data_IF_752151023302
#
_entry.id   IF_752151023302
#
_cell.length_a   1.000
_cell.length_b   1.000
_cell.length_c   1.000
_cell.angle_alpha   90.00
_cell.angle_beta   90.00
_cell.angle_gamma   90.00
#
_symmetry.space_group_name_H-M   'P 1'
#
loop_
_entity.id
_entity.type
_entity.pdbx_description
1 polymer ?
#
# COMPACT_ATOMS: atom_id res chain seq x y z
N UNK A 1 -39.43 -61.52 -1.25
CA UNK A 1 -39.91 -60.48 -0.48
C UNK A 1 -38.30 -59.34 -0.66
N UNK A 2 -38.00 -58.26 -1.12
CA UNK A 2 -37.19 -57.93 -0.70
C UNK A 2 -37.31 -56.22 -0.94
N UNK A 3 -36.58 -56.27 0.65
CA UNK A 3 -36.45 -55.14 0.97
C UNK A 3 -35.60 -54.39 0.22
N UNK A 4 -35.95 -53.06 -0.04
CA UNK A 4 -35.53 -51.69 -0.51
C UNK A 4 -35.01 -50.81 0.78
N UNK A 5 -33.70 -50.68 0.98
CA UNK A 5 -33.13 -49.78 1.81
C UNK A 5 -32.84 -48.43 0.75
N UNK A 6 -33.60 -47.62 1.00
CA UNK A 6 -33.23 -46.37 0.32
C UNK A 6 -31.99 -45.56 1.23
N UNK A 7 -31.01 -46.10 0.59
CA UNK A 7 -29.89 -44.78 1.08
C UNK A 7 -29.78 -43.09 1.28
N UNK A 8 -30.76 -42.41 2.31
CA UNK A 8 -30.66 -41.47 1.80
C UNK A 8 -29.54 -40.72 2.49
N UNK A 9 -28.29 -40.41 1.39
CA UNK A 9 -27.27 -40.17 1.40
C UNK A 9 -27.52 -38.49 1.39
N UNK A 10 -27.79 -38.23 2.85
CA UNK A 10 -27.70 -36.24 3.32
C UNK A 10 -26.18 -35.72 3.02
N UNK A 11 -26.21 -35.51 2.23
CA UNK A 11 -25.20 -34.99 1.51
C UNK A 11 -25.08 -33.60 2.59
N UNK A 12 -24.17 -33.44 3.97
CA UNK A 12 -24.16 -32.50 4.52
C UNK A 12 -22.92 -31.55 3.93
N UNK A 13 -23.72 -30.82 2.95
CA UNK A 13 -22.88 -29.31 2.87
C UNK A 13 -22.20 -28.96 3.75
N UNK A 14 -21.23 -29.26 3.91
CA UNK A 14 -20.62 -28.07 5.11
C UNK A 14 -20.32 -26.66 4.76
N UNK A 15 -21.00 -26.13 5.10
CA UNK A 15 -21.08 -24.23 4.87
C UNK A 15 -20.32 -23.69 5.89
N UNK A 16 -19.13 -23.96 5.16
CA UNK A 16 -17.65 -23.83 6.21
C UNK A 16 -18.41 -21.84 5.74
N UNK A 17 -18.49 -21.81 6.31
CA UNK A 17 -18.70 -20.11 7.00
C UNK A 17 -17.59 -19.49 7.05
N UNK A 18 -16.66 -19.43 5.94
CA UNK A 18 -15.90 -18.43 5.60
C UNK A 18 -16.45 -16.66 5.97
N UNK A 19 -16.79 -17.04 7.18
CA UNK A 19 -16.73 -14.63 7.61
C UNK A 19 -15.99 -14.13 7.35
N UNK A 20 -15.30 -14.26 5.77
CA UNK A 20 -14.70 -13.38 5.69
C UNK A 20 -15.79 -12.10 5.37
N UNK A 21 -15.20 -11.27 5.84
CA UNK A 21 -16.06 -9.88 5.90
C UNK A 21 -15.78 -9.19 4.18
N UNK A 22 -17.14 -8.26 4.25
CA UNK A 22 -16.22 -7.65 2.77
C UNK A 22 -15.66 -6.58 2.48
N UNK A 23 -14.35 -6.65 2.21
CA UNK A 23 -13.36 -5.59 2.30
C UNK A 23 -13.68 -4.19 1.33
N UNK A 24 -13.90 -3.30 1.53
CA UNK A 24 -13.51 -1.80 1.44
C UNK A 24 -12.87 -1.19 1.35
N UNK A 25 -11.93 -0.90 0.33
CA UNK A 25 -10.89 0.11 -0.50
C UNK A 25 -11.21 1.15 -0.26
N UNK A 26 -10.30 1.98 0.41
CA UNK A 26 -10.06 3.68 0.63
C UNK A 26 -8.60 4.09 -0.33
N UNK A 27 -8.54 4.97 -0.10
CA UNK A 27 -6.83 5.85 -0.46
C UNK A 27 -6.68 6.78 0.88
N UNK A 28 -5.72 6.94 1.01
CA UNK A 28 -5.05 7.70 2.01
C UNK A 28 -3.91 8.36 1.73
N UNK A 29 -3.78 9.86 1.87
CA UNK A 29 -2.27 10.60 1.95
C UNK A 29 -1.35 9.74 2.63
N UNK A 30 -0.14 9.42 2.03
CA UNK A 30 1.25 9.74 2.54
C UNK A 30 2.28 10.58 2.41
N UNK A 31 2.24 11.17 3.86
CA UNK A 31 3.32 12.57 3.35
C UNK A 31 4.38 11.80 3.25
N UNK A 32 5.42 12.54 2.80
CA UNK A 32 6.77 12.35 2.16
C UNK A 32 7.63 12.02 3.78
N UNK A 33 8.79 10.86 3.58
CA UNK A 33 9.31 11.01 4.96
C UNK A 33 10.55 12.02 5.22
N UNK A 34 10.68 13.12 4.34
CA UNK A 34 11.58 14.03 4.09
C UNK A 34 10.42 15.28 4.13
N UNK A 35 11.25 16.60 4.37
CA UNK A 35 10.41 17.60 4.08
C UNK A 35 11.69 18.69 3.12
N UNK A 36 11.22 18.47 1.61
CA UNK A 36 12.20 18.96 0.90
C UNK A 36 11.24 19.58 -0.12
N UNK A 37 11.70 20.80 -0.10
CA UNK A 37 10.83 21.60 -1.20
C UNK A 37 10.54 21.04 -2.14
N UNK A 38 9.06 20.97 -3.02
CA UNK A 38 8.84 21.10 -4.43
C UNK A 38 9.74 21.64 -5.49
N UNK A 39 10.47 20.81 -6.40
CA UNK A 39 11.31 21.23 -7.04
C UNK A 39 12.87 21.63 -6.71
N UNK A 40 13.07 20.48 -5.59
CA UNK A 40 14.21 20.65 -5.39
C UNK A 40 15.02 19.79 -6.43
N UNK A 41 16.30 19.97 -6.77
CA UNK A 41 17.20 19.07 -7.75
C UNK A 41 17.50 17.98 -6.54
N UNK A 42 17.56 16.48 -7.13
CA UNK A 42 17.96 15.66 -6.65
C UNK A 42 19.04 15.00 -7.44
N UNK A 43 19.86 14.61 -6.86
CA UNK A 43 21.50 14.65 -7.51
C UNK A 43 21.86 13.02 -7.33
N UNK A 44 22.08 12.30 -8.27
CA UNK A 44 21.83 10.72 -7.59
C UNK A 44 23.66 10.36 -7.79
N UNK A 45 24.27 9.75 -6.55
CA UNK A 45 25.41 9.56 -6.31
C UNK A 45 25.52 7.95 -5.99
N UNK A 46 25.82 7.15 -7.06
CA UNK A 46 25.98 5.62 -6.89
C UNK A 46 27.23 5.39 -6.46
N UNK A 47 27.80 4.75 -4.95
CA UNK A 47 28.72 4.26 -5.10
C UNK A 47 29.34 2.64 -5.67
N UNK A 48 28.59 2.69 -7.12
CA UNK A 48 29.35 1.37 -7.58
C UNK A 48 30.32 1.71 -8.48
N UNK A 49 30.42 0.61 -9.59
CA UNK A 49 30.71 0.47 -10.79
C UNK A 49 30.29 -0.25 -11.84
N UNK A 50 30.52 -0.06 -12.65
CA UNK A 50 30.00 -1.39 -14.00
C UNK A 50 28.06 -0.82 -14.38
N UNK A 51 28.11 -1.38 -15.00
CA UNK A 51 26.45 -1.31 -15.59
C UNK A 51 25.38 -0.82 -14.31
N UNK A 52 25.58 -1.67 -13.70
CA UNK A 52 24.56 -0.84 -12.63
C UNK A 52 24.67 0.31 -11.80
N UNK A 53 25.93 1.05 -12.17
CA UNK A 53 25.97 2.10 -11.72
C UNK A 53 25.25 3.19 -13.12
N UNK A 54 24.82 3.27 -14.03
CA UNK A 54 24.27 3.51 -14.88
C UNK A 54 23.07 2.86 -15.07
N UNK A 55 22.06 2.16 -14.63
CA UNK A 55 21.10 2.06 -14.86
C UNK A 55 20.48 2.74 -13.42
N UNK A 56 21.07 2.21 -12.50
CA UNK A 56 20.68 2.98 -10.85
C UNK A 56 20.50 4.56 -11.74
N UNK A 57 21.10 5.38 -12.22
CA UNK A 57 21.31 6.97 -12.27
C UNK A 57 20.34 6.87 -13.63
N UNK A 58 20.04 6.19 -14.61
CA UNK A 58 19.07 6.30 -15.18
C UNK A 58 17.39 6.04 -14.73
N UNK A 59 17.52 5.16 -13.84
CA UNK A 59 16.23 4.89 -12.94
C UNK A 59 15.62 5.88 -12.13
N UNK A 60 16.62 6.47 -11.02
CA UNK A 60 16.30 7.79 -10.43
C UNK A 60 15.99 8.72 -11.28
N UNK A 61 16.78 9.16 -12.54
CA UNK A 61 16.01 10.41 -13.33
C UNK A 61 14.79 10.34 -13.89
N UNK A 62 14.65 8.83 -14.37
CA UNK A 62 13.20 8.82 -14.96
C UNK A 62 12.38 8.68 -13.92
N UNK A 63 12.31 8.24 -12.65
CA UNK A 63 11.58 8.35 -11.39
C UNK A 63 11.45 9.77 -11.03
N UNK A 64 12.21 10.31 -10.80
CA UNK A 64 12.22 11.39 -10.49
C UNK A 64 11.46 12.62 -11.21
N UNK A 65 11.35 12.75 -12.60
CA UNK A 65 10.89 12.95 -13.85
C UNK A 65 9.32 12.32 -14.28
N UNK A 66 9.29 11.78 -13.85
CA UNK A 66 7.65 10.60 -13.73
C UNK A 66 6.93 11.12 -12.46
N UNK A 67 7.46 11.16 -11.43
CA UNK A 67 6.84 11.94 -10.36
C UNK A 67 6.57 13.29 -10.45
N UNK A 68 7.14 14.43 -10.80
CA UNK A 68 7.62 15.45 -10.70
C UNK A 68 7.09 16.52 -10.21
N UNK A 69 7.70 15.86 -8.68
CA UNK A 69 7.78 16.39 -7.60
C UNK A 69 9.03 17.42 -7.47
N UNK A 70 9.71 16.28 -7.64
CA UNK A 70 11.65 17.12 -7.81
C UNK A 70 12.14 17.20 -9.08
N UNK A 71 13.43 17.59 -9.39
CA UNK A 71 14.12 17.79 -10.61
C UNK A 71 15.38 16.86 -10.51
N UNK A 72 15.38 16.10 -11.83
CA UNK A 72 16.84 15.22 -11.73
C UNK A 72 17.86 16.33 -12.05
N UNK A 73 17.73 17.91 -12.36
CA UNK A 73 19.36 18.34 -12.98
C UNK A 73 18.29 19.96 -13.08
N UNK A 74 19.39 20.68 -13.04
CA UNK A 74 19.07 21.89 -12.98
C UNK A 74 19.36 22.85 -12.12
N UNK A 75 19.38 24.64 -12.09
CA UNK A 75 20.01 25.29 -10.93
C UNK A 75 18.58 25.10 -9.43
N UNK A 76 19.30 25.49 -8.50
CA UNK A 76 17.94 25.72 -7.67
C UNK A 76 18.49 24.91 -6.27
N UNK A 77 17.77 24.75 -4.96
CA UNK A 77 17.84 24.06 -4.03
C UNK A 77 18.30 22.94 -4.32
N UNK A 78 18.86 21.78 -3.39
CA UNK A 78 19.47 21.08 -4.29
C UNK A 78 19.69 19.59 -3.00
N UNK A 79 19.47 18.55 -2.97
CA UNK A 79 19.93 17.38 -2.17
C UNK A 79 20.45 16.11 -3.51
N UNK A 80 21.05 15.47 -2.33
CA UNK A 80 22.04 14.37 -3.21
C UNK A 80 21.31 13.31 -2.25
N UNK A 81 20.98 11.77 -3.55
CA UNK A 81 20.59 10.98 -3.01
C UNK A 81 21.80 10.20 -3.41
N UNK A 82 22.62 9.44 -2.04
CA UNK A 82 23.60 8.54 -2.54
C UNK A 82 23.24 7.21 -2.16
N UNK A 83 24.05 6.34 -2.98
CA UNK A 83 23.45 5.21 -3.10
C UNK A 83 25.14 3.90 -2.59
N UNK A 84 24.95 4.04 -1.52
CA UNK A 84 26.52 3.00 -0.61
C UNK A 84 26.38 1.61 0.11
N UNK A 85 27.22 1.61 0.20
CA UNK A 85 27.02 -0.23 0.49
C UNK A 85 26.56 -1.06 -0.15
N UNK A 86 27.03 -0.98 -1.54
CA UNK A 86 26.44 -2.31 -2.59
C UNK A 86 27.10 -2.99 -2.56
N UNK A 87 26.07 -3.81 -2.34
CA UNK A 87 26.52 -5.56 -2.20
C UNK A 87 25.87 -6.09 -3.34
N UNK A 88 26.26 -6.74 -4.02
CA UNK A 88 25.99 -7.57 -5.20
C UNK A 88 26.11 -9.63 -4.97
N UNK A 89 24.93 -10.29 -3.95
CA UNK A 89 24.72 -11.15 -3.93
C UNK A 89 24.91 -11.98 -5.52
N UNK A 90 25.77 -13.42 -5.24
CA UNK A 90 26.24 -14.22 -6.09
C UNK A 90 25.29 -15.66 -5.90
N UNK A 91 24.53 -15.93 -6.62
CA UNK A 91 24.39 -17.51 -6.45
C UNK A 91 25.08 -18.58 -7.39
N UNK A 92 24.87 -19.71 -7.10
CA UNK A 92 25.68 -20.94 -7.76
C UNK A 92 24.84 -21.27 -8.62
N UNK A 93 24.97 -21.39 -10.01
CA UNK A 93 24.21 -22.09 -10.84
C UNK A 93 23.30 -23.81 -10.75
N UNK A 94 22.64 -24.65 -10.78
CA UNK A 94 21.85 -25.54 -10.37
C UNK A 94 23.00 -26.06 -11.17
N UNK A 95 23.28 -27.96 -10.24
CA UNK A 95 24.16 -28.89 -10.46
C UNK A 95 23.66 -29.79 -11.88
N UNK A 96 23.02 -29.39 -12.03
CA UNK A 96 22.30 -30.12 -13.48
C UNK A 96 22.76 -29.34 -14.90
N UNK A 97 22.77 -27.98 -14.47
CA UNK A 97 23.14 -27.02 -15.75
C UNK A 97 24.59 -27.48 -16.29
N UNK A 98 24.52 -28.18 -17.74
CA UNK A 98 25.68 -28.21 -17.56
C UNK A 98 26.45 -26.59 -18.81
N UNK A 99 25.61 -26.25 -18.65
CA UNK A 99 26.07 -24.67 -20.01
C UNK A 99 26.60 -23.82 -18.74
N UNK A 100 26.50 -23.78 -17.76
CA UNK A 100 26.92 -22.62 -16.73
C UNK A 100 27.98 -23.33 -15.39
N UNK A 101 28.91 -22.48 -15.35
CA UNK A 101 30.33 -23.08 -14.23
C UNK A 101 30.24 -21.88 -13.47
N UNK A 102 29.73 -20.60 -13.55
CA UNK A 102 30.10 -19.35 -12.70
C UNK A 102 29.02 -19.14 -12.12
N UNK A 103 29.31 -18.42 -10.61
CA UNK A 103 28.11 -17.75 -10.30
C UNK A 103 27.72 -16.32 -10.95
N UNK A 104 26.64 -16.22 -10.79
CA UNK A 104 25.53 -15.24 -10.94
C UNK A 104 25.36 -13.96 -10.09
N UNK A 105 24.85 -12.97 -10.48
CA UNK A 105 23.96 -12.17 -9.54
C UNK A 105 22.87 -12.43 -9.39
N UNK A 106 21.95 -12.84 -8.10
CA UNK A 106 20.58 -12.62 -8.26
C UNK A 106 19.91 -11.77 -6.85
N UNK A 107 20.75 -10.49 -6.43
CA UNK A 107 20.51 -9.76 -5.30
C UNK A 107 21.12 -8.37 -5.67
N UNK A 108 20.48 -7.60 -5.08
CA UNK A 108 21.30 -6.20 -5.07
C UNK A 108 21.17 -5.83 -3.76
N UNK A 109 22.28 -5.36 -2.84
CA UNK A 109 21.83 -4.88 -1.61
C UNK A 109 22.29 -3.63 -1.58
N UNK A 110 21.80 -2.41 -1.09
CA UNK A 110 22.31 -1.08 -0.97
C UNK A 110 21.88 -0.51 0.26
N UNK A 111 22.53 0.73 1.12
CA UNK A 111 21.88 1.63 1.41
C UNK A 111 21.61 2.72 0.66
N UNK A 112 20.26 3.73 0.78
CA UNK A 112 20.15 4.77 0.05
C UNK A 112 19.95 6.01 1.31
N UNK A 113 20.95 6.45 1.17
CA UNK A 113 20.75 8.37 2.16
C UNK A 113 20.25 8.88 1.32
N UNK A 114 19.62 10.41 1.91
CA UNK A 114 19.32 11.30 1.29
C UNK A 114 20.21 12.59 2.35
N UNK A 115 20.69 13.24 1.68
CA UNK A 115 21.89 14.39 2.57
C UNK A 115 21.53 15.83 1.73
N UNK A 116 20.99 16.59 2.71
CA UNK A 116 20.63 18.17 2.70
C UNK A 116 21.48 19.07 3.56
N UNK A 117 22.37 20.45 2.64
CA UNK A 117 23.07 20.98 3.80
C UNK A 117 24.27 20.05 4.56
N UNK A 118 24.63 19.03 3.98
CA UNK A 118 25.56 18.22 4.67
C UNK A 118 25.07 17.70 5.90
N UNK A 119 23.76 16.96 5.76
CA UNK A 119 22.75 16.27 6.43
C UNK A 119 22.28 15.60 6.44
N UNK A 120 22.32 14.04 6.55
CA UNK A 120 21.37 12.90 6.08
C UNK A 120 20.15 12.77 7.01
N UNK A 121 18.93 13.36 6.14
CA UNK A 121 17.91 13.86 6.48
C UNK A 121 16.78 12.30 6.27
N UNK A 122 17.80 11.52 5.56
CA UNK A 122 16.91 9.78 5.43
C UNK A 122 17.84 8.84 5.46
N UNK A 123 17.64 7.65 5.39
CA UNK A 123 18.30 6.63 4.85
C UNK A 123 17.13 5.49 4.30
N UNK A 124 17.14 4.69 3.91
CA UNK A 124 17.06 3.43 3.66
C UNK A 124 17.91 2.28 3.46
N UNK A 125 17.31 0.78 3.58
CA UNK A 125 18.39 -0.21 3.06
C UNK A 125 17.64 -0.59 2.04
N UNK A 126 17.69 -0.79 0.57
CA UNK A 126 16.94 -1.74 -0.09
C UNK A 126 17.68 -3.18 -0.63
N UNK A 127 16.78 -3.76 -0.76
CA UNK A 127 17.18 -5.61 -1.25
C UNK A 127 16.50 -6.23 -2.74
N UNK A 128 16.99 -5.79 -3.62
CA UNK A 128 16.20 -6.08 -4.94
C UNK A 128 16.59 -7.54 -5.52
N UNK A 129 16.06 -8.31 -5.91
CA UNK A 129 16.27 -9.57 -6.97
C UNK A 129 16.76 -9.06 -8.39
N UNK A 130 18.01 -9.69 -8.59
CA UNK A 130 17.88 -9.57 -10.16
C UNK A 130 17.75 -10.41 -10.75
N UNK A 131 16.75 -10.16 -12.20
CA UNK A 131 16.32 -11.16 -12.90
C UNK A 131 17.39 -11.31 -14.25
N UNK A 132 17.53 -12.96 -14.74
CA UNK A 132 18.86 -13.03 -15.40
C UNK A 132 18.02 -13.99 -17.03
N UNK A 133 18.69 -12.83 -18.11
CA UNK A 133 18.04 -13.66 -19.35
C UNK A 133 18.57 -14.99 -19.29
N UNK A 134 18.16 -15.85 -20.27
CA UNK A 134 18.30 -17.39 -20.54
C UNK A 134 19.66 -17.64 -20.67
N UNK A 135 20.83 -16.57 -21.43
CA UNK A 135 22.40 -16.58 -21.34
C UNK A 135 22.46 -16.17 -20.04
N UNK A 136 21.62 -15.76 -18.57
CA UNK A 136 22.31 -15.35 -17.35
C UNK A 136 22.90 -14.35 -17.52
N UNK A 137 22.47 -13.45 -18.23
CA UNK A 137 22.97 -11.74 -18.15
C UNK A 137 21.74 -11.43 -17.18
N UNK A 138 22.87 -10.62 -16.00
CA UNK A 138 21.92 -9.80 -15.18
C UNK A 138 21.34 -8.73 -15.76
N UNK A 139 19.56 -8.21 -16.03
CA UNK A 139 18.88 -7.39 -15.50
C UNK A 139 18.79 -6.32 -14.64
N UNK A 140 20.09 -5.45 -14.96
CA UNK A 140 20.42 -4.39 -14.12
C UNK A 140 19.03 -3.47 -13.97
N UNK A 141 18.15 -3.39 -14.82
CA UNK A 141 17.34 -2.42 -15.21
C UNK A 141 16.34 -2.56 -14.57
N UNK A 142 15.52 -3.74 -14.61
CA UNK A 142 14.53 -3.83 -13.56
C UNK A 142 14.85 -3.43 -12.02
N UNK A 143 15.97 -4.63 -11.68
CA UNK A 143 16.26 -3.87 -10.16
C UNK A 143 16.72 -2.53 -10.03
N UNK A 144 17.07 -2.02 -10.66
CA UNK A 144 17.44 -0.58 -10.53
C UNK A 144 16.52 0.68 -10.40
N UNK A 145 15.54 0.19 -11.41
CA UNK A 145 13.84 0.62 -11.51
C UNK A 145 13.22 0.61 -10.39
N UNK A 146 13.13 -0.78 -9.49
CA UNK A 146 12.89 -1.33 -8.23
C UNK A 146 13.35 -0.39 -7.12
N UNK A 147 14.51 -0.61 -7.14
CA UNK A 147 14.74 0.57 -5.96
C UNK A 147 14.67 1.69 -5.93
N UNK A 148 14.73 2.66 -7.88
CA UNK A 148 14.32 3.67 -7.58
C UNK A 148 12.89 4.31 -6.99
N UNK A 149 11.91 3.67 -7.76
CA UNK A 149 10.46 3.45 -7.44
C UNK A 149 10.38 3.16 -6.04
N UNK A 150 10.72 2.70 -4.58
CA UNK A 150 11.07 2.12 -3.29
C UNK A 150 11.71 3.38 -2.57
N UNK A 151 12.35 4.20 -2.97
CA UNK A 151 13.22 5.58 -2.23
C UNK A 151 12.29 6.68 -2.96
N UNK A 152 12.03 6.41 -4.15
CA UNK A 152 11.28 7.94 -4.23
C UNK A 152 9.71 7.93 -3.83
N UNK A 153 9.15 6.86 -3.44
CA UNK A 153 7.94 6.68 -3.22
C UNK A 153 7.86 7.07 -1.68
N UNK A 154 9.10 6.89 -0.97
CA UNK A 154 9.35 7.69 0.63
C UNK A 154 9.77 8.52 0.57
N UNK A 155 10.13 9.33 -0.83
CA UNK A 155 10.32 11.06 -0.99
C UNK A 155 9.46 11.87 -1.48
N UNK A 156 8.50 11.33 -1.77
CA UNK A 156 7.13 12.28 -2.46
C UNK A 156 5.94 11.84 -1.45
N UNK A 157 5.25 12.72 -1.19
CA UNK A 157 4.06 12.41 -1.12
C UNK A 157 3.03 11.53 -1.68
N UNK A 158 2.16 10.84 -1.25
CA UNK A 158 1.59 9.75 -2.31
C UNK A 158 0.61 9.33 -2.26
N UNK A 159 -0.65 9.16 -2.93
CA UNK A 159 -1.55 8.25 -2.31
C UNK A 159 -1.81 6.52 -2.16
N UNK A 160 -1.64 5.90 -0.98
CA UNK A 160 -1.75 4.66 -0.68
C UNK A 160 -3.22 4.02 -0.76
N UNK A 161 -3.43 2.94 -1.37
CA UNK A 161 -4.81 1.85 -1.31
C UNK A 161 -4.82 1.46 -0.04
N UNK A 162 -5.78 0.97 0.86
CA UNK A 162 -5.54 0.59 2.48
C UNK A 162 -7.33 -0.55 2.02
N UNK A 163 -8.06 -1.38 3.13
CA UNK A 163 -8.87 -1.97 2.99
C UNK A 163 -9.46 -1.62 4.51
N UNK A 164 -10.30 -1.44 4.85
CA UNK A 164 -11.67 -1.79 5.95
C UNK A 164 -11.75 -2.88 5.88
N UNK A 165 -12.48 -4.22 6.65
CA UNK A 165 -13.35 -5.22 6.91
C UNK A 165 -14.59 -4.87 7.11
N UNK A 166 -15.59 -5.04 6.47
CA UNK A 166 -17.24 -4.85 7.18
C UNK A 166 -17.71 -6.51 7.76
N UNK A 167 -17.99 -6.61 8.42
CA UNK A 167 -18.33 -8.46 8.77
C UNK A 167 -19.50 -8.42 8.63
N UNK A 168 -19.82 -9.52 7.81
CA UNK A 168 -20.60 -10.30 6.84
C UNK A 168 -21.78 -10.50 8.33
N UNK A 169 -23.02 -9.84 8.09
CA UNK A 169 -23.82 -9.38 9.28
C UNK A 169 -24.72 -10.55 8.98
N UNK A 170 -24.87 -11.40 9.91
CA UNK A 170 -25.91 -12.90 9.80
C UNK A 170 -27.10 -11.96 10.01
N UNK A 171 -27.54 -11.29 10.39
CA UNK A 171 -28.72 -10.27 10.95
C UNK A 171 -29.24 -9.57 9.94
N UNK A 172 -28.73 -9.07 8.75
CA UNK A 172 -29.01 -7.53 8.10
C UNK A 172 -28.02 -7.37 6.75
N UNK A 173 -29.29 -8.03 5.83
CA UNK A 173 -28.57 -7.89 4.59
C UNK A 173 -28.62 -6.66 3.96
N UNK A 174 -28.97 -5.98 4.62
CA UNK A 174 -28.48 -4.24 3.69
C UNK A 174 -27.76 -3.70 3.77
N UNK A 175 -26.67 -4.16 5.34
CA UNK A 175 -25.62 -3.89 5.90
C UNK A 175 -24.40 -4.23 4.64
N UNK A 176 -24.66 -5.79 4.72
CA UNK A 176 -23.42 -6.39 3.50
C UNK A 176 -24.18 -5.77 2.23
N UNK A 177 -25.05 -6.15 1.84
CA UNK A 177 -25.33 -4.84 0.44
C UNK A 177 -24.39 -3.27 0.70
N UNK A 178 -25.15 -2.69 1.47
CA UNK A 178 -23.95 -1.32 1.35
C UNK A 178 -22.13 -1.47 1.70
N UNK A 179 -21.75 -2.19 2.22
CA UNK A 179 -20.39 -2.37 1.86
C UNK A 179 -20.18 -3.30 1.06
N UNK A 180 -20.83 -3.90 0.02
CA UNK A 180 -20.29 -4.41 -1.30
C UNK A 180 -20.51 -3.25 -2.46
N UNK A 181 -21.41 -2.48 -2.11
CA UNK A 181 -21.80 -1.00 -2.66
C UNK A 181 -20.18 -0.26 -2.96
N UNK A 182 -19.99 0.21 -1.06
CA UNK A 182 -18.72 0.72 -1.27
C UNK A 182 -17.20 0.05 -1.75
N UNK A 183 -17.38 -1.31 -2.18
CA UNK A 183 -16.31 -2.16 -2.48
C UNK A 183 -16.31 -1.63 -3.41
N UNK A 184 -17.84 -1.43 -4.38
CA UNK A 184 -17.64 -1.53 -5.85
C UNK A 184 -17.68 -0.09 -5.92
N UNK A 185 -17.27 1.15 -5.29
CA UNK A 185 -17.00 2.68 -5.97
C UNK A 185 -18.27 2.92 -5.53
N UNK A 186 -19.32 2.68 -5.33
CA UNK A 186 -20.71 3.08 -5.03
C UNK A 186 -21.01 3.62 -3.89
N UNK A 187 -20.37 4.40 -3.01
CA UNK A 187 -20.50 5.25 -2.13
C UNK A 187 -21.78 6.03 -1.72
N UNK A 188 -22.51 6.31 -2.71
CA UNK A 188 -23.85 7.30 -2.68
C UNK A 188 -24.71 5.81 -1.94
N UNK A 189 -24.78 4.50 -3.31
CA UNK A 189 -25.57 3.68 -2.76
C UNK A 189 -25.50 2.74 -1.46
N UNK A 190 -23.71 2.62 -0.90
CA UNK A 190 -23.72 2.00 0.30
C UNK A 190 -24.39 3.10 1.32
N UNK A 191 -24.35 4.49 1.15
CA UNK A 191 -24.96 5.48 2.16
C UNK A 191 -26.50 4.98 1.88
N UNK A 192 -26.99 5.10 1.51
CA UNK A 192 -28.70 5.09 1.61
C UNK A 192 -28.60 3.64 2.04
N UNK A 193 -28.18 2.55 1.63
CA UNK A 193 -28.60 1.53 1.82
C UNK A 193 -28.00 1.41 3.60
N UNK A 194 -26.72 1.63 4.15
CA UNK A 194 -26.70 1.52 5.75
C UNK A 194 -27.56 3.04 6.23
N UNK A 195 -28.27 3.82 5.64
CA UNK A 195 -29.24 4.98 6.45
C UNK A 195 -30.78 4.07 6.60
N UNK A 196 -30.85 3.39 5.25
CA UNK A 196 -31.98 2.14 5.41
C UNK A 196 -31.84 1.07 6.39
N UNK A 197 -30.99 0.93 6.79
CA UNK A 197 -30.47 -0.41 7.63
C UNK A 197 -31.12 0.14 9.11
N UNK A 198 -30.28 1.47 9.66
CA UNK A 198 -30.61 1.97 10.24
C UNK A 198 -31.84 2.85 10.80
N UNK A 199 -32.86 2.81 9.34
CA UNK A 199 -33.74 3.33 9.45
C UNK A 199 -34.94 1.96 10.15
N UNK A 200 -34.47 0.82 9.90
CA UNK A 200 -34.96 -0.53 10.00
C UNK A 200 -34.47 -0.61 11.65
N UNK A 201 -33.42 -1.00 11.89
CA UNK A 201 -32.66 -1.24 13.41
C UNK A 201 -32.21 0.06 13.51
N UNK A 202 -32.13 1.18 14.59
CA UNK A 202 -31.34 2.21 15.00
C UNK A 202 -30.11 1.52 15.44
N UNK A 203 -30.06 0.55 16.26
CA UNK A 203 -29.29 -0.02 17.15
C UNK A 203 -27.96 -0.76 16.14
N UNK A 204 -28.17 -1.08 14.78
CA UNK A 204 -27.38 -1.82 13.73
C UNK A 204 -25.32 -1.00 13.70
N UNK A 205 -24.72 -1.44 14.80
CA UNK A 205 -23.59 -1.10 14.87
C UNK A 205 -22.81 -1.09 13.49
N UNK A 206 -23.01 -1.91 13.25
CA UNK A 206 -21.93 -2.45 11.82
C UNK A 206 -22.90 -1.32 10.27
N UNK A 207 -24.22 -0.79 10.51
CA UNK A 207 -24.73 0.27 9.71
C UNK A 207 -24.16 1.33 10.20
N UNK A 208 -23.66 1.42 11.04
CA UNK A 208 -22.99 2.73 11.50
C UNK A 208 -21.92 2.74 11.38
N UNK A 209 -21.14 1.97 11.42
CA UNK A 209 -19.57 1.64 10.63
C UNK A 209 -19.77 1.88 9.23
N UNK A 210 -20.25 1.28 8.61
CA UNK A 210 -20.11 1.42 7.31
C UNK A 210 -20.62 2.93 7.13
N UNK A 211 -21.30 3.92 7.42
CA UNK A 211 -21.28 5.36 7.45
C UNK A 211 -20.34 5.80 7.84
N UNK A 212 -19.18 5.21 9.47
CA UNK A 212 -17.99 6.05 9.36
C UNK A 212 -17.11 5.69 8.09
N UNK A 213 -17.00 4.95 7.71
CA UNK A 213 -16.18 4.43 6.56
C UNK A 213 -16.37 5.28 5.32
N UNK A 214 -17.78 5.59 4.82
CA UNK A 214 -17.99 6.50 3.79
C UNK A 214 -17.92 7.82 4.19
N UNK A 215 -17.35 8.56 5.59
CA UNK A 215 -17.50 9.77 5.54
C UNK A 215 -15.66 10.10 5.82
N UNK A 216 -15.15 8.75 5.81
CA UNK A 216 -13.71 8.74 5.73
C UNK A 216 -13.14 8.86 4.46
N UNK A 217 -14.29 8.12 3.41
CA UNK A 217 -13.84 8.10 1.97
C UNK A 217 -13.95 9.76 1.43
N UNK A 218 -14.96 10.38 1.95
CA UNK A 218 -15.29 11.46 1.68
C UNK A 218 -14.54 12.86 2.28
N UNK A 219 -13.55 12.32 2.86
CA UNK A 219 -12.98 13.10 4.01
C UNK A 219 -13.28 13.98 5.22
N UNK A 220 -14.25 13.88 5.44
CA UNK A 220 -15.16 14.39 6.48
C UNK A 220 -14.95 13.28 7.79
N UNK A 221 -14.00 13.74 8.57
CA UNK A 221 -13.01 13.41 9.49
C UNK A 221 -13.70 13.10 10.45
N UNK A 222 -14.63 13.99 11.12
CA UNK A 222 -15.18 14.44 12.44
C UNK A 222 -16.85 13.82 12.21
N UNK A 223 -17.35 13.71 10.94
CA UNK A 223 -18.62 12.73 10.95
C UNK A 223 -18.25 11.06 10.95
N UNK A 224 -17.22 11.19 10.54
CA UNK A 224 -16.71 9.74 10.44
C UNK A 224 -16.35 8.77 12.17
N UNK A 225 -15.81 10.26 12.83
CA UNK A 225 -15.36 9.93 14.26
C UNK A 225 -17.06 9.80 14.70
N UNK A 226 -17.97 10.53 14.50
CA UNK A 226 -18.90 10.69 15.49
C UNK A 226 -19.74 8.96 15.25
N UNK A 227 -19.81 8.75 13.90
CA UNK A 227 -20.17 7.19 13.16
C UNK A 227 -19.72 6.45 13.75
N UNK A 228 -18.55 6.01 14.10
CA UNK A 228 -17.61 4.96 14.72
C UNK A 228 -17.44 5.23 16.24
N UNK A 229 -17.87 6.10 16.97
CA UNK A 229 -18.21 6.53 18.24
C UNK A 229 -19.49 5.45 18.10
N UNK A 230 -20.79 5.82 17.58
CA UNK A 230 -21.75 5.04 17.71
C UNK A 230 -22.25 4.02 17.73
N UNK A 231 -21.06 3.41 17.01
CA UNK A 231 -20.92 2.37 16.39
C UNK A 231 -20.47 1.14 17.51
N UNK A 232 -19.29 1.77 18.14
CA UNK A 232 -18.54 1.38 19.29
C UNK A 232 -19.55 1.44 20.84
N UNK A 233 -20.67 2.23 20.93
CA UNK A 233 -21.15 2.43 21.69
C UNK A 233 -22.23 1.89 22.09
N UNK A 234 -22.46 1.28 20.70
CA UNK A 234 -23.64 0.29 20.48
C UNK A 234 -22.92 -0.90 19.97
N UNK A 235 -21.96 -1.42 19.91
CA UNK A 235 -21.28 -3.09 20.73
C UNK A 235 -19.66 -2.44 20.16
N UNK A 236 -19.19 -2.68 21.62
CA UNK A 236 -17.68 -2.60 21.80
C UNK A 236 -16.60 -3.28 21.13
N UNK A 237 -16.18 -3.17 19.62
CA UNK A 237 -15.37 -4.19 19.24
C UNK A 237 -13.93 -2.96 18.86
N UNK A 238 -12.93 -3.84 18.55
CA UNK A 238 -11.87 -2.98 18.91
C UNK A 238 -11.93 -1.69 17.09
N UNK A 239 -12.19 -3.11 16.17
CA UNK A 239 -11.97 -2.30 14.52
C UNK A 239 -12.71 -0.70 14.67
N UNK A 240 -13.95 -0.41 15.83
CA UNK A 240 -14.80 0.66 15.61
C UNK A 240 -13.24 1.72 16.54
N UNK A 241 -12.76 0.94 17.42
CA UNK A 241 -12.09 1.97 18.16
C UNK A 241 -11.02 2.54 17.52
N UNK A 242 -10.19 1.55 16.29
CA UNK A 242 -9.31 1.96 15.70
C UNK A 242 -9.56 2.87 14.87
N UNK A 243 -11.06 2.95 14.01
CA UNK A 243 -11.86 3.36 13.20
C UNK A 243 -11.50 5.12 13.88
N UNK A 244 -11.80 5.57 15.09
CA UNK A 244 -11.72 6.99 15.51
C UNK A 244 -10.34 7.29 15.74
N UNK A 245 -9.13 6.23 15.83
CA UNK A 245 -7.75 6.31 16.27
C UNK A 245 -6.91 7.07 14.89
N UNK A 246 -7.31 5.93 14.47
CA UNK A 246 -7.03 6.18 12.78
C UNK A 246 -7.45 7.69 11.52
N UNK A 247 -8.49 8.41 12.22
CA UNK A 247 -9.33 9.05 11.80
C UNK A 247 -8.36 10.32 11.99
N UNK A 248 -7.68 10.75 12.94
CA UNK A 248 -6.85 11.44 13.64
C UNK A 248 -5.28 11.91 13.15
N UNK A 249 -5.08 10.34 12.95
CA UNK A 249 -3.52 10.25 12.00
C UNK A 249 -4.11 10.49 10.49
N UNK A 250 -4.62 10.21 10.00
CA UNK A 250 -5.39 9.94 8.65
C UNK A 250 -5.68 11.82 8.00
N UNK A 251 -6.27 12.55 9.00
CA UNK A 251 -6.42 14.00 9.12
C UNK A 251 -4.64 14.46 8.91
N UNK A 252 -4.01 14.18 9.63
CA UNK A 252 -2.92 14.93 9.51
C UNK A 252 -1.78 15.39 8.99
N UNK A 253 -1.31 13.42 8.19
CA UNK A 253 -0.99 12.72 7.19
C UNK A 253 -1.77 13.45 5.63
N UNK A 254 -2.80 13.69 5.50
CA UNK A 254 -3.17 14.27 4.52
C UNK A 254 -2.67 16.26 4.51
N UNK A 255 -2.80 16.39 5.83
CA UNK A 255 -2.66 18.27 5.72
C UNK A 255 -1.29 18.05 5.47
N UNK A 256 0.00 17.44 6.20
CA UNK A 256 0.90 17.42 5.71
C UNK A 256 1.71 16.98 4.23
N UNK A 257 0.55 16.05 3.34
CA UNK A 257 1.26 15.98 1.95
C UNK A 257 1.10 17.09 1.45
N UNK A 258 -0.53 17.58 1.92
CA UNK A 258 -0.61 18.80 1.22
C UNK A 258 -0.07 19.61 1.62
N UNK A 259 0.75 20.07 2.41
CA UNK A 259 1.44 21.46 2.72
C UNK A 259 2.66 21.14 1.78
N UNK A 260 3.59 19.61 1.43
CA UNK A 260 4.58 19.06 1.02
C UNK A 260 4.56 19.75 -0.33
N UNK A 261 3.43 19.53 -1.08
CA UNK A 261 2.48 20.00 -2.37
C UNK A 261 2.61 21.30 -3.02
N UNK A 262 2.61 21.94 -1.97
CA UNK A 262 2.39 23.20 -2.14
C UNK A 262 3.90 23.83 -2.48
#
# INVERSE_FOLDING_TARGET
MRSLWSSVVLGAVAWVCCSCGTQVYLHKWQPAQVDLPRGTVLRVHPETRGPLRHELRRAFAQQIERDGFYRAGGAGPSAEIRLHHVHVNMTDPPKDDKHRKRPYPNRVDLTADVVCNYQRIYRRNCSQYVSTDYEYRPDWEDAAEEIAEEVMRDLTPHQVRYSETVDGVETNPAVEQAALACAAGNWEGGRSLARRALAQNPNEAEACYVLGIIERNARNYSESDSWFRKAYSLNPQSKYLSGINDNSRLQQDEQRARQQMQ
#
